data_IF_778982645425
#
_entry.id   IF_778982645425
#
_cell.length_a   1.000
_cell.length_b   1.000
_cell.length_c   1.000
_cell.angle_alpha   90.00
_cell.angle_beta   90.00
_cell.angle_gamma   90.00
#
_symmetry.space_group_name_H-M   'P 1'
#
loop_
_entity.id
_entity.type
_entity.pdbx_description
1 polymer ?
#
# COMPACT_ATOMS: atom_id res chain seq x y z
N UNK A 1 -37.47 2.46 19.43
CA UNK A 1 -36.53 3.62 18.45
C UNK A 1 -34.53 2.80 18.75
N UNK A 2 -34.51 2.46 20.03
CA UNK A 2 -33.46 1.64 20.58
C UNK A 2 -33.20 0.47 19.52
N UNK A 3 -33.60 -0.52 19.48
CA UNK A 3 -33.52 -1.98 18.93
C UNK A 3 -32.94 -1.76 17.29
N UNK A 4 -33.02 -0.54 16.73
CA UNK A 4 -32.98 0.16 15.12
C UNK A 4 -31.24 0.28 15.91
N UNK A 5 -30.96 0.91 16.20
CA UNK A 5 -29.37 1.22 16.48
C UNK A 5 -28.45 0.48 17.13
N UNK A 6 -28.56 -0.50 17.71
CA UNK A 6 -27.67 -1.95 17.73
C UNK A 6 -27.83 -2.58 16.86
N UNK A 7 -28.71 -3.00 16.37
CA UNK A 7 -28.41 -3.63 14.43
C UNK A 7 -27.93 -3.02 13.85
N UNK A 8 -27.44 -1.60 13.75
CA UNK A 8 -26.91 -0.90 12.64
C UNK A 8 -25.38 -1.35 13.11
N UNK A 9 -25.19 -0.99 14.58
CA UNK A 9 -23.81 -0.90 15.51
C UNK A 9 -23.22 -2.53 15.08
N UNK A 10 -23.45 -3.27 14.78
CA UNK A 10 -23.20 -4.90 14.83
C UNK A 10 -22.83 -5.31 13.34
N UNK A 11 -23.86 -4.41 12.48
CA UNK A 11 -23.46 -4.98 10.67
C UNK A 11 -22.25 -4.05 10.35
N UNK A 12 -21.99 -2.94 11.20
CA UNK A 12 -20.85 -1.99 11.07
C UNK A 12 -19.10 -2.66 11.43
N UNK A 13 -19.90 -3.30 12.52
CA UNK A 13 -18.45 -4.43 13.15
C UNK A 13 -18.05 -5.30 12.55
N UNK A 14 -18.95 -6.40 12.18
CA UNK A 14 -18.94 -7.31 11.12
C UNK A 14 -18.48 -7.01 9.70
N UNK A 15 -18.46 -5.85 9.12
CA UNK A 15 -17.89 -5.98 8.23
C UNK A 15 -16.54 -5.10 8.50
N UNK A 16 -15.91 -4.59 9.43
CA UNK A 16 -14.99 -4.14 9.25
C UNK A 16 -13.49 -5.70 9.73
N UNK A 17 -14.55 -6.63 10.38
CA UNK A 17 -14.01 -8.02 10.83
C UNK A 17 -13.67 -8.14 9.66
N UNK A 18 -14.65 -8.56 8.80
CA UNK A 18 -14.40 -9.53 7.44
C UNK A 18 -13.56 -8.39 6.39
N UNK A 19 -13.14 -7.02 5.96
CA UNK A 19 -12.19 -6.64 5.34
C UNK A 19 -10.92 -7.21 5.96
N UNK A 20 -10.72 -7.08 7.02
CA UNK A 20 -9.34 -7.59 8.12
C UNK A 20 -8.68 -8.61 7.83
N UNK A 21 -9.84 -9.83 7.59
CA UNK A 21 -9.78 -11.22 7.57
C UNK A 21 -9.06 -11.37 6.22
N UNK A 22 -9.72 -11.25 5.40
CA UNK A 22 -10.09 -11.26 3.98
C UNK A 22 -8.23 -10.92 3.38
N UNK A 23 -7.39 -10.10 3.88
CA UNK A 23 -6.16 -9.17 4.14
C UNK A 23 -5.14 -10.20 4.44
N UNK A 24 -5.91 -10.05 5.45
CA UNK A 24 -4.48 -11.43 6.15
C UNK A 24 -4.71 -12.88 5.54
N UNK A 25 -5.79 -12.92 4.75
CA UNK A 25 -5.67 -14.37 4.42
C UNK A 25 -5.23 -13.99 3.02
N UNK A 26 -5.08 -13.05 2.30
CA UNK A 26 -4.01 -12.86 1.00
C UNK A 26 -2.29 -12.80 1.51
N UNK A 27 -2.35 -11.88 2.21
CA UNK A 27 -0.94 -12.20 2.61
C UNK A 27 -0.19 -13.74 2.90
N UNK A 28 -1.17 -14.10 3.80
CA UNK A 28 -0.48 -15.24 4.10
C UNK A 28 -0.30 -16.28 3.23
N UNK A 29 -1.69 -16.40 1.89
CA UNK A 29 -1.46 -17.40 1.10
C UNK A 29 0.17 -16.92 -0.17
N UNK A 30 0.15 -15.56 -0.17
CA UNK A 30 0.90 -14.80 -0.88
C UNK A 30 2.45 -15.84 0.07
N UNK A 31 2.63 -15.69 1.13
CA UNK A 31 4.10 -16.06 1.51
C UNK A 31 4.00 -17.50 1.82
N UNK A 32 3.21 -18.61 1.92
CA UNK A 32 3.02 -19.94 1.54
C UNK A 32 3.54 -19.99 0.12
N UNK A 33 3.08 -19.63 -1.10
CA UNK A 33 3.28 -20.10 -2.45
C UNK A 33 4.90 -19.66 -2.73
N UNK A 34 5.53 -18.29 -2.03
CA UNK A 34 6.89 -18.40 -2.15
C UNK A 34 7.75 -19.29 -1.47
N UNK A 35 7.74 -19.99 -0.65
CA UNK A 35 8.34 -20.75 0.30
C UNK A 35 8.52 -22.25 -0.21
N UNK A 36 7.39 -22.78 -1.08
CA UNK A 36 7.67 -23.83 -1.66
C UNK A 36 8.22 -23.98 -3.43
N UNK A 37 8.95 -22.46 -3.36
CA UNK A 37 10.04 -23.40 -4.85
C UNK A 37 11.53 -23.35 -4.60
N UNK A 38 11.61 -23.59 -3.20
CA UNK A 38 13.50 -23.82 -3.05
C UNK A 38 13.48 -24.83 -1.93
N UNK A 39 13.20 -25.94 -2.20
CA UNK A 39 12.66 -27.58 -1.76
C UNK A 39 13.25 -28.27 -2.77
N UNK A 40 14.31 -28.27 -3.71
CA UNK A 40 14.93 -29.66 -4.51
C UNK A 40 16.58 -29.17 -4.52
N UNK A 41 17.04 -29.50 -3.78
CA UNK A 41 18.62 -29.96 -4.03
C UNK A 41 19.67 -29.76 -2.04
N UNK A 42 19.02 -31.25 -1.71
CA UNK A 42 20.09 -31.59 -0.61
C UNK A 42 19.82 -32.44 0.57
N UNK A 43 20.60 -33.66 0.11
CA UNK A 43 20.18 -34.67 1.58
C UNK A 43 21.80 -34.73 1.98
N UNK A 44 22.09 -34.83 2.91
CA UNK A 44 22.40 -35.64 4.16
C UNK A 44 22.93 -34.93 5.30
N UNK A 45 22.35 -35.83 6.66
CA UNK A 45 22.77 -35.70 7.61
C UNK A 45 23.16 -34.55 8.51
N UNK A 46 22.21 -34.48 9.46
CA UNK A 46 22.53 -35.24 11.35
C UNK A 46 21.62 -34.26 11.87
N UNK A 47 21.27 -35.29 13.01
CA UNK A 47 20.68 -35.17 14.57
C UNK A 47 21.47 -33.59 15.13
N UNK A 48 20.32 -33.26 15.49
CA UNK A 48 20.49 -32.59 16.52
C UNK A 48 19.39 -31.50 16.69
N UNK A 49 18.71 -31.59 17.97
CA UNK A 49 17.21 -31.21 18.79
C UNK A 49 17.55 -29.98 19.31
N UNK A 50 16.93 -29.05 18.62
CA UNK A 50 16.78 -27.79 18.60
C UNK A 50 15.30 -27.00 19.20
N UNK A 51 14.67 -27.75 20.46
CA UNK A 51 13.52 -26.53 20.41
C UNK A 51 14.05 -25.29 20.39
N UNK A 52 13.99 -24.50 19.09
CA UNK A 52 13.79 -23.02 18.81
C UNK A 52 11.98 -22.94 18.41
N UNK A 53 11.69 -22.11 19.39
CA UNK A 53 10.21 -20.91 18.96
C UNK A 53 10.75 -20.18 17.85
N UNK A 54 10.15 -20.69 16.33
CA UNK A 54 10.40 -19.25 15.48
C UNK A 54 9.52 -18.45 15.72
N UNK A 55 9.84 -17.09 16.43
CA UNK A 55 9.36 -15.94 16.82
C UNK A 55 9.18 -15.38 14.90
N UNK A 56 8.05 -15.19 14.12
CA UNK A 56 8.21 -15.27 13.03
C UNK A 56 7.99 -13.30 13.14
N UNK A 57 9.45 -12.83 13.00
CA UNK A 57 9.42 -11.76 13.35
C UNK A 57 9.30 -10.67 11.42
N UNK A 58 7.60 -10.24 11.79
CA UNK A 58 7.19 -9.86 10.69
C UNK A 58 8.21 -8.49 9.85
N UNK A 59 8.72 -8.43 9.00
CA UNK A 59 10.36 -8.27 8.49
C UNK A 59 9.87 -6.66 8.14
N UNK A 60 9.65 -5.73 8.49
CA UNK A 60 8.78 -4.41 8.62
C UNK A 60 9.43 -3.56 7.35
N UNK A 61 8.94 -3.70 6.16
CA UNK A 61 9.11 -3.04 5.09
C UNK A 61 10.18 -2.08 5.34
N UNK A 62 11.08 -1.64 4.60
CA UNK A 62 12.25 -0.43 4.46
C UNK A 62 10.85 0.64 3.88
N UNK A 63 10.99 1.96 4.89
CA UNK A 63 9.94 3.17 4.39
C UNK A 63 10.19 3.87 2.95
N UNK A 64 11.38 3.92 2.68
CA UNK A 64 11.94 4.28 1.64
C UNK A 64 11.03 3.85 -0.25
N UNK A 65 10.72 2.56 0.35
CA UNK A 65 10.35 1.09 -0.81
C UNK A 65 9.25 1.89 -0.54
N UNK A 66 8.45 2.00 0.53
CA UNK A 66 6.65 2.65 0.46
C UNK A 66 6.56 4.11 -0.09
N UNK A 67 7.30 4.81 0.05
CA UNK A 67 7.83 6.45 -0.35
C UNK A 67 7.73 6.17 -1.89
N UNK A 68 8.94 5.04 -2.83
CA UNK A 68 8.82 4.82 -3.98
C UNK A 68 7.68 4.58 -4.81
N UNK A 69 7.29 3.47 -4.06
CA UNK A 69 5.85 2.97 -5.08
C UNK A 69 4.59 4.54 -4.57
N UNK A 70 4.30 5.06 -3.14
CA UNK A 70 3.80 6.33 -3.57
C UNK A 70 4.26 6.77 -4.91
N UNK A 71 5.80 7.45 -4.94
CA UNK A 71 6.01 8.52 -5.78
C UNK A 71 5.53 7.42 -7.65
N UNK A 72 5.85 6.90 -7.40
CA UNK A 72 5.95 6.11 -8.72
C UNK A 72 3.92 6.15 -9.37
N UNK A 73 3.16 5.70 -8.13
CA UNK A 73 1.94 5.87 -8.37
C UNK A 73 1.12 7.80 -8.80
N UNK A 74 2.24 8.53 -7.97
CA UNK A 74 2.08 10.03 -7.73
C UNK A 74 2.54 10.69 -9.35
N UNK A 75 3.22 9.76 -10.20
CA UNK A 75 3.83 10.08 -11.21
C UNK A 75 2.55 10.08 -12.15
N UNK A 76 2.08 8.81 -12.17
CA UNK A 76 0.63 8.42 -13.38
C UNK A 76 -0.09 9.66 -13.37
N UNK A 77 -0.31 10.31 -12.38
CA UNK A 77 -1.33 11.91 -12.23
C UNK A 77 -1.09 13.33 -11.68
N UNK A 78 0.20 13.82 -12.36
CA UNK A 78 0.66 14.43 -11.58
C UNK A 78 1.28 14.92 -13.27
N UNK A 79 2.10 16.21 -13.48
CA UNK A 79 2.64 16.89 -14.79
C UNK A 79 3.83 17.50 -14.18
N UNK A 80 5.48 17.47 -14.10
CA UNK A 80 6.51 17.67 -13.55
C UNK A 80 6.55 19.06 -14.09
N UNK A 81 7.52 19.87 -13.43
CA UNK A 81 7.83 21.19 -13.86
C UNK A 81 8.51 21.12 -15.15
N UNK A 82 9.55 20.17 -15.18
CA UNK A 82 10.87 20.13 -16.21
C UNK A 82 10.27 18.91 -17.32
N UNK A 83 9.26 18.77 -17.41
CA UNK A 83 8.54 17.64 -17.87
C UNK A 83 9.27 16.07 -18.10
N UNK A 84 10.08 15.70 -16.87
CA UNK A 84 11.07 14.48 -16.03
C UNK A 84 9.94 14.27 -15.52
N UNK A 85 9.83 12.28 -15.72
CA UNK A 85 9.15 11.54 -14.76
C UNK A 85 10.02 10.29 -15.16
N UNK A 86 10.13 9.80 -13.30
CA UNK A 86 10.98 8.36 -13.33
C UNK A 86 9.92 7.32 -13.17
N UNK A 87 9.14 6.72 -13.82
CA UNK A 87 8.60 5.40 -13.27
C UNK A 87 7.31 6.18 -13.06
N UNK A 88 6.06 5.57 -13.91
CA UNK A 88 4.82 5.38 -13.15
C UNK A 88 4.09 4.05 -12.85
N UNK A 89 3.61 4.24 -11.89
CA UNK A 89 2.62 2.69 -11.57
C UNK A 89 0.94 3.28 -11.36
N UNK A 90 0.35 2.35 -12.11
CA UNK A 90 -1.39 2.20 -11.69
C UNK A 90 -1.80 2.51 -10.47
N UNK A 91 -2.86 3.43 -10.44
CA UNK A 91 -3.35 3.75 -8.86
C UNK A 91 -4.58 2.90 -8.71
N UNK A 92 -4.72 1.79 -7.72
CA UNK A 92 -5.18 0.93 -7.74
C UNK A 92 -5.63 0.47 -6.23
N UNK A 93 -7.06 -0.47 -6.17
CA UNK A 93 -7.20 -0.08 -4.71
C UNK A 93 -6.55 -0.90 -3.63
N UNK A 94 -5.90 -1.99 -4.65
CA UNK A 94 -4.70 -2.71 -3.67
C UNK A 94 -3.62 -2.38 -3.17
N UNK A 95 -3.51 -1.30 -4.49
CA UNK A 95 -1.80 -0.80 -4.06
C UNK A 95 -2.10 0.78 -2.79
N UNK A 96 -3.14 1.61 -2.92
CA UNK A 96 -3.17 1.96 -1.69
C UNK A 96 -3.14 1.56 -0.81
N UNK A 97 -4.41 0.57 -0.26
CA UNK A 97 -4.36 -0.73 0.53
C UNK A 97 -2.89 -1.19 1.01
N UNK A 98 -2.31 -1.48 0.00
CA UNK A 98 -0.72 -2.25 0.41
C UNK A 98 -0.18 -0.94 1.29
N UNK A 99 0.17 0.27 0.60
CA UNK A 99 1.08 1.08 0.89
C UNK A 99 0.66 1.49 2.58
N UNK A 100 -0.37 1.55 2.29
CA UNK A 100 -1.11 2.09 3.78
C UNK A 100 -0.93 1.17 4.95
N UNK A 101 -1.20 -0.51 4.33
CA UNK A 101 -0.43 -0.96 5.60
C UNK A 101 0.64 -1.29 5.82
N UNK A 102 1.59 -1.18 4.63
CA UNK A 102 2.92 -1.33 4.83
C UNK A 102 3.48 -0.10 5.68
N UNK A 103 3.27 1.23 5.55
CA UNK A 103 3.20 2.48 5.90
C UNK A 103 3.24 2.32 7.58
N UNK A 104 2.16 1.64 8.31
CA UNK A 104 2.22 0.96 9.65
C UNK A 104 2.05 2.00 10.70
N UNK A 105 1.56 3.33 10.57
CA UNK A 105 1.49 4.38 11.32
C UNK A 105 2.84 5.20 11.23
N UNK A 106 3.78 4.55 10.46
CA UNK A 106 5.56 5.85 10.61
C UNK A 106 5.32 6.82 10.08
N UNK A 107 4.59 7.43 9.11
CA UNK A 107 3.85 8.58 8.48
C UNK A 107 2.87 9.17 8.76
N UNK A 108 2.41 9.91 9.67
CA UNK A 108 0.82 9.87 9.65
C UNK A 108 0.24 11.11 8.73
N UNK A 109 1.54 11.88 8.29
CA UNK A 109 0.86 12.94 6.93
C UNK A 109 0.53 12.11 5.91
N UNK A 110 1.54 10.73 5.48
CA UNK A 110 1.47 10.36 4.02
C UNK A 110 -0.08 9.36 4.61
N UNK A 111 -0.23 8.80 5.14
CA UNK A 111 -1.42 7.81 5.51
C UNK A 111 -2.46 8.88 5.70
N UNK A 112 -2.34 9.93 6.10
CA UNK A 112 -3.81 10.77 6.15
C UNK A 112 -4.06 11.12 4.17
N UNK A 113 -3.36 11.61 4.09
CA UNK A 113 -3.59 12.00 2.67
C UNK A 113 -3.71 10.76 1.26
N UNK A 114 -3.18 9.48 1.30
CA UNK A 114 -3.58 8.77 0.98
C UNK A 114 -4.57 8.27 1.84
N UNK A 115 -5.64 7.85 2.16
CA UNK A 115 -6.59 7.76 2.71
C UNK A 115 -7.99 8.53 1.70
N UNK A 116 -7.61 9.75 1.45
CA UNK A 116 -8.26 10.55 0.80
C UNK A 116 -8.20 9.50 -1.15
N UNK A 117 -7.09 9.82 -1.36
CA UNK A 117 -6.94 8.30 -2.68
C UNK A 117 -7.96 7.27 -2.57
N UNK A 118 -7.60 6.41 -1.45
CA UNK A 118 -9.08 5.32 -1.19
C UNK A 118 -10.38 5.77 -1.58
N UNK A 119 -10.50 7.17 -1.17
CA UNK A 119 -12.27 7.93 -1.67
C UNK A 119 -11.95 7.77 -2.76
N UNK A 120 -11.35 7.95 -3.74
CA UNK A 120 -11.43 8.88 -4.90
C UNK A 120 -10.86 10.25 -5.27
N UNK A 121 -10.61 10.66 -3.93
CA UNK A 121 -10.04 12.29 -3.80
C UNK A 121 -8.63 12.21 -4.29
N UNK A 122 -8.20 12.65 -5.78
CA UNK A 122 -6.81 12.87 -6.19
C UNK A 122 -6.16 14.27 -6.05
N UNK A 123 -7.22 15.08 -5.37
CA UNK A 123 -7.03 16.81 -5.57
C UNK A 123 -5.77 17.15 -4.64
N UNK A 124 -5.08 15.89 -3.64
CA UNK A 124 -3.86 16.78 -3.10
C UNK A 124 -2.34 15.59 -4.21
N UNK A 125 -2.90 14.75 -5.06
CA UNK A 125 -1.86 14.61 -5.70
C UNK A 125 -0.43 15.01 -6.06
N UNK A 126 -0.57 16.36 -6.41
CA UNK A 126 1.00 17.25 -6.13
C UNK A 126 1.53 17.53 -4.99
N UNK A 127 0.60 17.31 -3.77
CA UNK A 127 1.24 17.67 -2.95
C UNK A 127 1.91 16.05 -1.78
N UNK A 128 1.41 15.05 -2.64
CA UNK A 128 1.62 13.92 -2.08
C UNK A 128 2.85 13.40 -3.12
N UNK A 129 3.03 13.51 -4.32
CA UNK A 129 4.07 13.57 -5.09
C UNK A 129 5.03 14.55 -4.69
N UNK A 130 5.36 15.68 -4.18
CA UNK A 130 5.99 16.52 -3.97
C UNK A 130 6.41 16.24 -2.55
N UNK A 131 5.71 15.68 -1.37
CA UNK A 131 6.31 15.23 -0.12
C UNK A 131 7.10 13.79 0.02
N UNK A 132 6.67 12.67 -0.74
CA UNK A 132 7.67 11.38 -0.91
C UNK A 132 8.96 11.48 -2.57
N UNK A 133 8.53 12.38 -3.09
CA UNK A 133 9.98 13.14 -3.80
C UNK A 133 10.93 13.82 -3.01
N UNK A 134 10.61 14.79 -1.95
CA UNK A 134 11.12 15.26 -1.06
C UNK A 134 11.95 14.53 -0.23
N UNK A 135 11.06 13.24 0.04
CA UNK A 135 12.04 12.22 1.35
C UNK A 135 12.76 11.54 0.65
N UNK A 136 12.88 11.27 -0.92
CA UNK A 136 13.42 10.37 -1.45
C UNK A 136 14.54 11.10 -2.19
N UNK A 137 15.00 12.32 -1.62
CA UNK A 137 15.94 13.09 -1.81
C UNK A 137 16.01 13.87 -3.49
N UNK A 138 14.69 14.13 -3.80
CA UNK A 138 14.10 14.25 -5.20
C UNK A 138 15.03 15.41 -5.76
N UNK A 139 15.39 16.05 -7.13
CA UNK A 139 16.19 17.24 -7.25
C UNK A 139 15.68 17.53 -8.79
N UNK A 140 15.03 16.61 -9.56
CA UNK A 140 14.13 16.67 -10.73
C UNK A 140 13.00 15.96 -11.09
N UNK A 141 11.83 16.41 -11.64
CA UNK A 141 10.63 15.76 -11.72
C UNK A 141 9.60 16.12 -10.62
N UNK A 142 10.06 17.29 -10.16
CA UNK A 142 9.13 17.90 -9.29
C UNK A 142 7.41 18.67 -9.80
N UNK A 143 6.76 17.50 -9.14
CA UNK A 143 5.21 17.55 -9.72
C UNK A 143 4.68 19.64 -9.74
N UNK A 144 4.29 19.69 -10.78
CA UNK A 144 3.87 21.38 -11.04
C UNK A 144 2.37 21.18 -10.56
N UNK A 145 1.32 20.17 -11.55
CA UNK A 145 -0.32 20.36 -11.35
C UNK A 145 -0.47 18.83 -11.67
N UNK A 146 -1.48 18.53 -11.29
CA UNK A 146 -2.47 17.10 -11.67
C UNK A 146 -2.76 17.69 -13.17
N UNK A 147 -2.85 16.16 -13.55
CA UNK A 147 -3.04 15.68 -15.00
C UNK A 147 -4.50 15.11 -14.79
N UNK A 148 -5.73 16.19 -15.09
CA UNK A 148 -6.99 16.09 -15.09
C UNK A 148 -7.71 14.33 -15.91
N UNK A 149 -6.59 14.43 -17.29
CA UNK A 149 -7.30 13.10 -17.96
C UNK A 149 -6.56 11.59 -17.12
N UNK A 150 -5.28 11.62 -16.82
CA UNK A 150 -4.79 10.45 -15.45
C UNK A 150 -5.82 10.51 -14.74
N UNK A 151 -5.98 11.40 -13.57
CA UNK A 151 -6.71 11.44 -12.40
C UNK A 151 -8.22 10.92 -12.97
N UNK A 152 -9.03 11.26 -13.42
CA UNK A 152 -10.28 10.78 -14.18
C UNK A 152 -9.89 8.87 -14.50
N UNK A 153 -8.83 8.78 -15.61
CA UNK A 153 -8.48 7.38 -15.06
C UNK A 153 -8.27 6.49 -14.06
N UNK A 154 -7.67 6.89 -12.93
CA UNK A 154 -7.48 6.24 -11.53
C UNK A 154 -8.63 6.46 -10.86
N UNK A 155 -9.15 7.62 -11.02
CA UNK A 155 -11.29 7.15 -10.16
C UNK A 155 -11.90 6.09 -10.75
N UNK A 156 -11.60 6.12 -12.69
CA UNK A 156 -12.94 5.22 -13.06
C UNK A 156 -11.99 4.03 -12.58
N UNK A 157 -10.61 3.13 -12.55
CA UNK A 157 -10.17 2.34 -11.96
C UNK A 157 -10.29 1.30 -10.87
N UNK A 158 -10.73 2.92 -9.70
CA UNK A 158 -11.06 2.46 -8.31
C UNK A 158 -12.69 2.19 -8.30
N UNK A 159 -13.65 2.36 -9.05
CA UNK A 159 -14.84 2.13 -8.76
C UNK A 159 -15.68 1.44 -9.83
N UNK A 160 -14.45 0.84 -10.08
CA UNK A 160 -14.78 -0.61 -11.11
C UNK A 160 -14.83 -1.84 -10.37
#
# INVERSE_FOLDING_TARGET
>A
MIIIILILSSSIVAVLLINGYEIVNFVVNKVSQSSNQSKDTLKNNTNENIQGEESVQSQQVDINIVYEEVHRMANTIIIPEDGNKWGEDEITKERIEKVLYELNGRDDYLNKELNKWNNSDFSNGVKVHNYVWSKLGGTIGKAKSLNDVNVQKAINLLNN
#
